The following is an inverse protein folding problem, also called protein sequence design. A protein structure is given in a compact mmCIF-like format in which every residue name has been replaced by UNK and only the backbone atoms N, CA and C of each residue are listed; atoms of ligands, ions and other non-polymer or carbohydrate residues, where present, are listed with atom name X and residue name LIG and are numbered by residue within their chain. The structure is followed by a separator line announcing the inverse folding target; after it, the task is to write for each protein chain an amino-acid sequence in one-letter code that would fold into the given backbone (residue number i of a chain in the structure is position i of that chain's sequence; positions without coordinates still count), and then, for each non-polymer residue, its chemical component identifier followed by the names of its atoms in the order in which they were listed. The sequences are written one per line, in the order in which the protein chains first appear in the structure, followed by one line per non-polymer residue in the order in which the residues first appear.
data_IF_189609637356
#
_entry.id   IF_189609637356
#
_cell.length_a   1.000
_cell.length_b   1.000
_cell.length_c   1.000
_cell.angle_alpha   90.00
_cell.angle_beta   90.00
_cell.angle_gamma   90.00
#
_symmetry.space_group_name_H-M   'P 1'
#
loop_
_entity.id
_entity.type
_entity.pdbx_description
1 polymer ?
#
# COMPACT_ATOMS: atom_id res chain seq x y z
N UNK A 1 9.89 -30.91 0.74
CA UNK A 1 10.76 -30.03 -0.36
C UNK A 1 12.01 -29.76 0.20
N UNK A 2 13.04 -28.24 0.08
CA UNK A 2 13.93 -28.20 1.47
C UNK A 2 13.35 -27.85 2.28
N UNK A 3 13.87 -28.33 3.64
CA UNK A 3 13.94 -27.93 4.72
C UNK A 3 14.81 -26.56 4.76
N UNK A 4 13.39 -25.76 5.55
CA UNK A 4 13.94 -24.15 6.14
C UNK A 4 14.07 -24.06 7.61
N UNK A 5 15.09 -23.74 8.60
CA UNK A 5 15.47 -23.81 9.93
C UNK A 5 16.15 -22.13 10.13
N UNK A 6 15.07 -21.70 10.83
CA UNK A 6 15.35 -20.23 10.63
C UNK A 6 14.74 -19.96 13.08
N UNK A 7 15.13 -18.67 13.32
CA UNK A 7 14.89 -18.55 15.05
C UNK A 7 13.86 -17.23 14.31
N UNK A 8 12.25 -17.40 14.50
CA UNK A 8 12.17 -15.62 14.15
C UNK A 8 11.66 -15.50 15.67
N UNK A 9 11.98 -14.04 16.00
CA UNK A 9 11.28 -13.48 17.11
C UNK A 9 11.93 -14.30 18.55
N UNK A 10 12.83 -15.28 18.12
CA UNK A 10 13.07 -15.94 19.70
C UNK A 10 12.68 -17.62 19.55
N UNK A 11 11.85 -17.72 18.32
CA UNK A 11 10.89 -18.82 18.57
C UNK A 11 12.02 -19.53 17.29
N UNK A 12 12.17 -21.06 17.45
CA UNK A 12 13.01 -21.75 16.49
C UNK A 12 11.72 -22.18 15.33
N UNK A 13 11.81 -22.22 14.43
CA UNK A 13 11.19 -22.54 13.37
C UNK A 13 11.67 -23.97 12.45
N UNK A 14 11.19 -25.13 11.52
CA UNK A 14 11.39 -26.28 10.71
C UNK A 14 10.04 -25.78 9.68
N UNK A 15 10.51 -25.41 8.60
CA UNK A 15 9.36 -25.62 7.87
C UNK A 15 9.72 -26.56 6.05
N UNK A 16 8.84 -26.81 5.68
CA UNK A 16 8.75 -26.83 4.39
C UNK A 16 8.32 -26.54 3.38
N UNK A 17 9.42 -25.59 2.90
CA UNK A 17 8.86 -24.79 1.68
C UNK A 17 9.66 -24.67 0.20
N UNK A 18 9.03 -23.97 -0.80
CA UNK A 18 9.61 -24.01 -2.16
C UNK A 18 10.66 -23.14 -1.87
N UNK A 19 11.86 -23.95 -2.64
CA UNK A 19 13.47 -23.15 -3.14
C UNK A 19 13.37 -21.83 -2.95
N UNK A 20 12.35 -21.17 -4.36
CA UNK A 20 11.83 -20.04 -5.03
C UNK A 20 11.13 -18.81 -3.69
N UNK A 21 10.71 -19.90 -2.83
CA UNK A 21 10.08 -18.29 -1.85
C UNK A 21 11.15 -17.32 -0.75
N UNK A 22 10.28 -16.25 -0.81
CA UNK A 22 10.87 -15.60 -0.15
C UNK A 22 10.35 -14.75 1.03
N UNK A 23 11.84 -14.59 1.78
CA UNK A 23 11.47 -14.23 3.61
C UNK A 23 10.26 -13.89 3.78
N UNK A 24 9.42 -12.88 3.14
CA UNK A 24 8.41 -11.71 3.50
C UNK A 24 7.31 -12.86 3.25
N UNK A 25 7.43 -13.95 2.26
CA UNK A 25 6.28 -14.82 1.88
C UNK A 25 6.13 -16.07 3.05
N UNK A 26 7.71 -16.20 3.60
CA UNK A 26 7.76 -17.49 4.79
C UNK A 26 7.12 -16.90 5.82
N UNK A 27 7.52 -15.73 6.60
CA UNK A 27 6.98 -14.77 7.37
C UNK A 27 5.30 -14.45 7.49
N UNK A 28 4.77 -14.03 6.14
CA UNK A 28 2.97 -13.87 6.28
C UNK A 28 2.09 -15.27 5.72
N UNK A 29 2.54 -15.98 5.13
CA UNK A 29 1.89 -16.96 4.75
C UNK A 29 2.05 -18.24 5.21
N UNK A 30 3.83 -18.76 5.80
CA UNK A 30 3.66 -19.62 6.07
C UNK A 30 3.30 -20.08 7.97
N UNK A 31 3.91 -18.35 8.53
CA UNK A 31 4.29 -17.80 10.34
C UNK A 31 2.85 -17.27 10.47
N UNK A 32 1.97 -16.84 9.45
CA UNK A 32 1.02 -15.56 9.83
C UNK A 32 1.79 -14.24 10.55
N UNK A 33 2.85 -14.11 10.27
CA UNK A 33 3.36 -12.61 10.68
C UNK A 33 2.87 -11.70 9.62
N UNK A 34 1.74 -10.96 9.78
CA UNK A 34 1.33 -10.22 8.77
C UNK A 34 1.93 -8.55 9.05
N UNK A 35 2.59 -8.50 10.01
CA UNK A 35 3.40 -7.30 10.51
C UNK A 35 4.54 -6.94 8.88
N UNK A 36 4.83 -7.85 8.66
CA UNK A 36 5.54 -7.65 7.51
C UNK A 36 5.10 -6.98 6.32
N UNK A 37 4.85 -5.48 6.05
CA UNK A 37 3.97 -5.51 4.84
C UNK A 37 4.81 -5.53 3.60
N UNK A 38 4.00 -6.28 2.41
CA UNK A 38 4.54 -5.91 1.06
C UNK A 38 3.75 -5.27 0.55
N UNK A 39 4.79 -4.24 -0.26
CA UNK A 39 4.20 -3.00 -1.07
C UNK A 39 4.27 -3.29 -2.67
N UNK A 40 5.67 -2.61 -2.49
CA UNK A 40 6.20 -2.50 -4.29
C UNK A 40 6.24 -4.34 -4.30
N UNK A 41 6.72 -4.94 -3.73
CA UNK A 41 7.37 -6.13 -3.97
C UNK A 41 8.67 -6.02 -4.68
N UNK A 42 9.22 -5.02 -4.82
CA UNK A 42 10.52 -5.01 -5.56
C UNK A 42 11.88 -3.89 -5.03
N UNK A 43 11.58 -4.40 -3.37
CA UNK A 43 12.69 -3.28 -2.71
C UNK A 43 12.71 -2.08 -2.62
N UNK A 44 11.86 -1.57 -3.41
CA UNK A 44 11.95 -0.10 -3.12
C UNK A 44 11.07 0.39 -2.06
N UNK A 45 10.39 0.32 -1.51
CA UNK A 45 9.21 0.80 -0.29
C UNK A 45 10.04 0.58 1.00
N UNK A 46 10.91 -0.38 1.12
CA UNK A 46 10.77 -0.72 2.91
C UNK A 46 10.05 -1.00 3.49
N UNK A 47 8.74 -1.30 3.02
CA UNK A 47 7.41 -1.51 4.06
C UNK A 47 7.84 -3.25 4.75
N UNK A 48 8.67 -4.04 3.72
CA UNK A 48 8.59 -5.60 4.32
C UNK A 48 10.25 -5.38 4.88
N UNK A 49 10.75 -4.13 5.50
CA UNK A 49 11.77 -4.64 6.16
C UNK A 49 11.81 -5.45 7.40
N UNK A 50 12.70 -6.42 7.78
CA UNK A 50 13.14 -7.15 8.92
C UNK A 50 14.34 -7.35 8.58
N UNK A 51 14.74 -7.56 10.07
CA UNK A 51 16.52 -7.87 10.88
C UNK A 51 16.28 -9.31 10.98
N UNK A 52 17.74 -9.57 10.35
CA UNK A 52 18.45 -11.18 9.98
C UNK A 52 19.68 -10.85 10.41
N UNK A 53 20.33 -11.72 11.60
CA UNK A 53 21.16 -11.14 12.04
C UNK A 53 21.77 -9.87 12.12
N UNK A 54 21.05 -9.20 13.15
CA UNK A 54 21.26 -7.49 13.09
C UNK A 54 21.30 -6.86 11.96
N UNK A 55 20.89 -7.49 10.86
CA UNK A 55 21.16 -6.06 9.78
C UNK A 55 19.59 -6.24 9.15
N UNK A 56 19.24 -4.41 9.09
CA UNK A 56 17.90 -4.79 8.21
C UNK A 56 18.02 -4.88 6.52
N UNK A 57 17.14 -5.85 6.08
CA UNK A 57 17.01 -6.59 5.15
C UNK A 57 15.49 -6.22 4.56
N UNK A 58 15.21 -5.95 3.07
CA UNK A 58 14.29 -5.95 2.01
C UNK A 58 13.59 -7.46 1.95
N UNK A 59 13.00 -8.27 2.82
CA UNK A 59 12.51 -9.38 3.24
C UNK A 59 11.53 -9.66 1.57
N UNK A 60 10.82 -8.98 0.95
CA UNK A 60 10.39 -8.92 -0.14
C UNK A 60 10.78 -9.78 -1.29
N UNK A 61 12.50 -9.31 -1.07
CA UNK A 61 13.14 -9.88 -2.69
C UNK A 61 14.30 -11.06 -1.73
N UNK A 62 14.36 -10.98 -0.40
CA UNK A 62 14.88 -11.73 0.29
C UNK A 62 15.36 -13.01 -0.22
N UNK A 63 15.84 -14.36 -0.81
CA UNK A 63 15.15 -15.93 -0.76
C UNK A 63 15.93 -16.06 0.51
N UNK A 64 14.58 -16.86 0.99
CA UNK A 64 14.11 -17.43 2.43
C UNK A 64 15.20 -18.32 3.07
N UNK A 65 15.95 -19.21 2.10
CA UNK A 65 16.97 -20.24 2.22
C UNK A 65 18.10 -19.45 2.41
N UNK A 66 18.33 -18.24 2.20
CA UNK A 66 19.66 -17.19 2.64
C UNK A 66 19.63 -17.15 4.26
N UNK A 67 18.54 -17.09 4.45
CA UNK A 67 18.00 -16.99 6.28
C UNK A 67 18.24 -18.53 7.00
N UNK A 68 18.70 -19.52 6.51
CA UNK A 68 19.09 -21.03 6.62
C UNK A 68 19.96 -20.77 8.03
N UNK A 69 19.50 -20.86 9.15
CA UNK A 69 19.67 -20.87 10.54
C UNK A 69 20.46 -19.38 11.11
N UNK A 70 19.61 -18.52 10.42
CA UNK A 70 19.62 -17.39 10.56
C UNK A 70 18.04 -16.84 12.14
N UNK A 71 18.58 -15.46 12.85
CA UNK A 71 17.95 -14.89 13.99
C UNK A 71 17.09 -13.55 13.42
N UNK A 72 15.91 -14.22 12.99
CA UNK A 72 14.91 -13.04 12.19
C UNK A 72 14.13 -12.72 13.06
N UNK A 73 14.11 -10.98 13.48
CA UNK A 73 13.63 -10.61 14.25
C UNK A 73 12.35 -9.52 12.99
N UNK A 74 11.06 -9.33 13.34
CA UNK A 74 9.90 -8.91 12.51
C UNK A 74 9.79 -7.78 13.60
N UNK A 75 8.27 -6.85 13.14
CA UNK A 75 7.66 -5.94 14.12
C UNK A 75 6.78 -6.41 15.28
N UNK A 76 6.56 -7.89 15.10
CA UNK A 76 5.44 -8.54 16.25
C UNK A 76 6.85 -8.93 17.57
N UNK A 77 7.89 -9.50 17.19
CA UNK A 77 8.65 -9.68 18.14
C UNK A 77 9.38 -7.87 19.17
N UNK A 78 9.42 -7.19 18.42
CA UNK A 78 9.98 -6.11 18.66
C UNK A 78 10.03 -5.37 20.12
N UNK A 79 8.88 -5.77 20.18
CA UNK A 79 8.11 -5.18 22.10
C UNK A 79 8.71 -6.19 23.00
N UNK A 80 8.57 -7.70 22.68
CA UNK A 80 8.99 -9.22 23.70
C UNK A 80 10.57 -9.02 23.73
N UNK A 81 11.21 -9.09 22.88
CA UNK A 81 12.59 -8.72 22.50
C UNK A 81 12.97 -7.93 23.48
N UNK A 82 12.44 -6.61 23.48
CA UNK A 82 13.20 -5.47 24.56
C UNK A 82 12.61 -5.78 25.65
N UNK A 83 11.82 -6.00 25.97
CA UNK A 83 11.26 -6.31 27.89
C UNK A 83 12.13 -7.27 27.95
N UNK A 84 12.53 -8.36 27.08
CA UNK A 84 13.51 -9.48 27.63
C UNK A 84 15.18 -8.61 28.01
N UNK A 85 15.26 -8.50 27.42
CA UNK A 85 16.48 -7.69 27.56
C UNK A 85 16.58 -6.25 28.84
N UNK A 86 15.58 -6.17 29.20
CA UNK A 86 15.57 -5.00 30.49
C UNK A 86 15.28 -6.06 31.95
N UNK A 87 16.01 -5.50 32.99
CA UNK A 87 15.16 -6.13 34.26
C UNK A 87 14.04 -5.79 34.35
N UNK A 88 13.47 -6.89 35.06
CA UNK A 88 12.02 -6.48 35.19
C UNK A 88 12.21 -5.33 37.00
N UNK A 89 11.64 -4.49 36.13
CA UNK A 89 11.07 -3.40 36.99
C UNK A 89 9.60 -2.66 36.48
N UNK A 90 8.88 -4.06 36.86
CA UNK A 90 7.17 -3.63 36.44
C UNK A 90 7.04 -3.13 37.55
N UNK A 91 6.87 -1.69 37.68
CA UNK A 91 5.98 -1.07 38.71
C UNK A 91 4.92 -0.26 37.94
N UNK A 92 3.54 -1.26 37.91
CA UNK A 92 2.51 -0.61 37.17
C UNK A 92 1.45 -1.44 37.88
N UNK A 93 0.51 -0.58 38.42
CA UNK A 93 -0.65 -0.90 39.28
C UNK A 93 -1.69 -0.55 37.89
N UNK A 94 -2.63 -1.35 37.58
CA UNK A 94 -3.62 -1.14 36.33
C UNK A 94 -4.70 -0.19 36.89
N UNK A 95 -5.10 1.27 37.12
CA UNK A 95 -6.44 2.04 36.81
C UNK A 95 -7.03 2.15 35.82
N UNK A 96 -8.49 1.87 36.20
CA UNK A 96 -9.25 1.59 34.97
C UNK A 96 -9.87 2.40 33.80
N UNK A 97 -9.52 3.50 33.94
CA UNK A 97 -9.63 4.81 33.69
C UNK A 97 -9.51 5.59 32.36
N UNK A 98 -9.26 4.21 31.46
CA UNK A 98 -9.27 4.63 29.74
C UNK A 98 -7.96 5.83 29.46
N UNK A 99 -7.14 5.87 30.37
CA UNK A 99 -5.88 5.96 30.00
C UNK A 99 -4.99 5.18 29.32
N UNK A 100 -4.63 5.60 28.10
CA UNK A 100 -4.07 4.75 26.87
C UNK A 100 -2.43 4.92 27.12
N UNK A 101 -2.02 5.43 27.93
CA UNK A 101 -0.48 5.54 28.41
C UNK A 101 0.11 4.10 28.82
N UNK A 102 -1.13 2.88 29.49
CA UNK A 102 -1.00 1.83 30.20
C UNK A 102 -0.59 0.92 28.24
N UNK A 103 -1.41 1.33 28.07
CA UNK A 103 -1.27 -0.04 26.40
C UNK A 103 0.60 0.69 25.49
N UNK A 104 0.76 1.46 26.08
CA UNK A 104 2.17 1.79 25.67
C UNK A 104 3.42 1.42 26.58
N UNK A 105 3.11 1.32 27.17
CA UNK A 105 4.59 1.43 28.37
C UNK A 105 4.66 -0.08 28.32
N UNK A 106 4.81 -0.83 28.01
CA UNK A 106 4.97 -2.34 27.23
C UNK A 106 5.72 -2.59 25.61
N UNK A 107 5.23 -1.27 25.12
CA UNK A 107 6.00 -1.23 23.77
C UNK A 107 7.51 -0.91 24.07
N UNK A 108 8.07 -1.05 22.05
CA UNK A 108 9.71 -1.05 22.52
C UNK A 108 9.44 0.93 22.48
N UNK A 109 10.33 1.39 22.81
CA UNK A 109 10.51 3.48 23.23
C UNK A 109 10.31 3.96 21.36
N UNK A 110 10.69 2.79 20.72
CA UNK A 110 10.39 3.39 19.23
C UNK A 110 8.46 3.18 18.48
N UNK A 111 7.93 2.39 19.01
CA UNK A 111 7.18 2.18 18.93
C UNK A 111 5.94 2.86 19.59
N UNK A 112 6.31 3.37 20.95
CA UNK A 112 5.78 4.74 21.58
C UNK A 112 5.74 5.51 20.87
N UNK A 113 7.72 5.97 20.87
CA UNK A 113 7.52 7.29 20.02
C UNK A 113 6.57 7.77 19.14
N UNK A 114 6.16 6.92 18.04
CA UNK A 114 5.53 6.75 16.73
C UNK A 114 4.18 6.72 17.25
N UNK A 115 3.35 6.48 18.13
CA UNK A 115 2.10 6.29 18.95
C UNK A 115 2.16 8.54 19.36
N UNK A 116 2.94 8.71 19.92
CA UNK A 116 3.20 10.16 20.76
C UNK A 116 3.54 10.96 19.43
N UNK A 117 3.98 10.96 18.82
CA UNK A 117 4.63 11.97 17.88
C UNK A 117 3.57 11.89 16.64
N UNK A 118 2.70 11.04 16.40
CA UNK A 118 1.60 10.98 15.02
C UNK A 118 2.20 10.55 13.80
N UNK A 119 3.76 9.68 14.26
CA UNK A 119 4.49 8.91 13.13
C UNK A 119 4.17 7.83 12.20
N UNK A 120 2.11 7.58 12.84
CA UNK A 120 1.75 6.28 12.19
C UNK A 120 0.05 7.07 11.75
N UNK A 121 -0.07 7.23 10.10
CA UNK A 121 -1.69 7.70 9.56
C UNK A 121 -2.14 6.56 8.72
N UNK A 122 -1.84 5.83 7.74
CA UNK A 122 -2.27 4.65 7.31
C UNK A 122 -1.81 4.02 8.01
N UNK A 123 -0.84 3.34 8.46
CA UNK A 123 0.42 2.78 9.22
C UNK A 123 0.96 1.44 8.39
N UNK A 124 0.73 1.37 7.02
CA UNK A 124 1.04 0.56 5.92
C UNK A 124 3.01 0.22 6.16
N UNK A 125 3.28 1.14 5.96
CA UNK A 125 4.42 1.40 6.33
C UNK A 125 5.34 1.50 7.55
N UNK A 126 4.66 1.84 8.63
CA UNK A 126 4.92 1.42 9.77
C UNK A 126 5.80 0.49 10.53
N UNK A 127 5.57 -0.54 10.30
CA UNK A 127 6.79 -1.58 10.89
C UNK A 127 7.83 -1.15 9.97
N UNK A 128 8.08 -1.37 8.70
CA UNK A 128 9.69 -1.00 8.35
C UNK A 128 10.34 0.18 8.40
N UNK A 129 9.21 1.59 8.67
CA UNK A 129 10.29 2.14 9.73
C UNK A 129 10.69 1.72 10.86
N UNK A 130 9.93 1.20 12.04
CA UNK A 130 10.22 0.60 13.08
C UNK A 130 11.70 0.18 13.24
N UNK A 131 11.74 -0.95 11.91
CA UNK A 131 12.62 -2.15 11.94
C UNK A 131 14.02 -1.39 11.15
N UNK A 132 13.82 -0.42 11.01
CA UNK A 132 14.78 -0.05 10.40
C UNK A 132 15.60 0.98 11.39
N UNK A 133 14.63 2.26 12.03
CA UNK A 133 15.10 2.81 12.83
C UNK A 133 15.47 1.78 13.87
N UNK A 134 15.50 0.81 13.90
CA UNK A 134 15.84 0.03 15.53
C UNK A 134 16.92 -0.63 14.93
N UNK A 135 17.33 -1.08 13.68
CA UNK A 135 18.73 -1.45 13.20
C UNK A 135 19.96 0.31 13.44
N UNK A 136 19.25 1.31 12.88
CA UNK A 136 20.17 2.66 13.59
C UNK A 136 20.51 2.68 15.29
N UNK A 137 19.45 2.50 15.35
CA UNK A 137 19.88 2.95 17.36
C UNK A 137 20.13 2.07 18.11
N UNK A 138 20.34 0.19 17.31
CA UNK A 138 21.13 -0.53 17.74
C UNK A 138 22.65 -0.29 17.70
N UNK A 139 23.30 0.37 17.14
CA UNK A 139 24.11 0.93 16.49
C UNK A 139 24.73 2.31 16.63
N UNK A 140 23.70 3.59 16.72
CA UNK A 140 24.36 4.48 17.05
C UNK A 140 23.23 4.93 18.27
N UNK A 141 23.20 5.17 19.47
CA UNK A 141 21.99 5.67 20.19
C UNK A 141 21.47 6.85 20.39
N UNK A 142 22.61 7.50 19.78
CA UNK A 142 22.08 9.44 20.02
C UNK A 142 22.32 9.81 18.38
N UNK A 143 21.39 9.07 17.48
CA UNK A 143 21.54 9.58 15.69
C UNK A 143 21.24 11.48 15.34
N UNK A 144 22.11 11.83 14.60
CA UNK A 144 21.69 13.44 14.22
C UNK A 144 21.32 12.83 12.78
N UNK A 145 19.88 14.25 12.52
CA UNK A 145 18.91 14.55 11.52
C UNK A 145 19.59 13.99 10.16
N UNK A 146 20.77 13.76 9.81
CA UNK A 146 21.42 13.56 8.67
C UNK A 146 21.38 11.89 8.88
N UNK A 147 21.92 11.58 9.92
CA UNK A 147 21.90 9.88 9.79
C UNK A 147 20.40 9.30 9.70
N UNK A 148 19.64 9.81 11.07
CA UNK A 148 18.58 9.35 10.31
C UNK A 148 17.66 9.32 8.99
N UNK A 149 17.61 10.20 7.96
CA UNK A 149 17.76 10.77 6.86
C UNK A 149 18.25 9.57 6.43
N UNK A 150 19.30 9.56 6.00
CA UNK A 150 20.37 8.64 5.35
C UNK A 150 19.44 7.14 5.61
N UNK A 151 19.71 6.95 6.71
CA UNK A 151 19.09 5.56 7.24
C UNK A 151 17.65 4.69 6.55
N UNK A 152 16.71 6.15 6.37
CA UNK A 152 15.46 5.87 6.50
C UNK A 152 15.07 5.86 4.54
N UNK A 153 15.96 6.64 4.12
CA UNK A 153 16.65 6.94 2.78
C UNK A 153 15.35 5.75 1.26
N UNK A 154 15.38 4.75 1.82
CA UNK A 154 14.83 3.49 1.11
C UNK A 154 13.39 3.38 1.88
N UNK A 155 13.46 3.93 2.47
CA UNK A 155 11.56 3.15 3.69
C UNK A 155 11.02 4.26 2.96
N UNK A 156 9.94 4.48 2.13
CA UNK A 156 8.83 5.35 1.96
C UNK A 156 7.38 5.37 2.52
N UNK A 157 7.22 6.92 3.04
CA UNK A 157 5.83 7.33 3.52
C UNK A 157 4.86 8.24 2.34
N UNK A 158 3.74 7.51 2.64
CA UNK A 158 3.20 8.81 1.38
C UNK A 158 2.23 9.44 2.07
N UNK A 159 2.19 9.47 3.68
CA UNK A 159 0.98 9.68 4.53
C UNK A 159 1.81 10.87 5.50
N UNK A 160 2.73 10.81 5.57
CA UNK A 160 3.31 11.87 7.29
C UNK A 160 4.02 13.00 6.81
N UNK A 161 4.43 12.72 5.74
CA UNK A 161 6.07 13.70 4.74
C UNK A 161 7.22 14.21 5.81
N UNK A 162 6.98 12.42 6.24
CA UNK A 162 8.76 12.00 7.26
C UNK A 162 8.95 12.80 8.32
N UNK A 163 8.28 14.25 8.74
CA UNK A 163 9.10 15.16 10.02
C UNK A 163 8.66 14.21 11.22
N UNK A 164 7.14 13.73 11.49
CA UNK A 164 7.16 13.29 12.93
C UNK A 164 7.95 12.08 12.45
N UNK A 165 8.19 11.54 11.85
CA UNK A 165 8.82 9.88 12.04
C UNK A 165 10.27 10.30 12.27
N UNK A 166 10.89 11.22 11.80
CA UNK A 166 12.09 11.68 12.50
C UNK A 166 12.06 11.92 13.69
N UNK A 167 11.14 13.03 14.02
CA UNK A 167 10.68 13.07 15.39
C UNK A 167 10.66 11.86 16.43
N UNK A 168 9.96 10.68 16.09
CA UNK A 168 9.78 9.82 16.74
C UNK A 168 11.23 8.84 17.11
N UNK A 169 11.71 9.20 15.80
CA UNK A 169 13.00 8.09 16.43
C UNK A 169 13.88 9.13 17.22
N UNK A 170 14.12 10.36 17.05
CA UNK A 170 15.03 11.13 18.04
C UNK A 170 14.40 10.78 19.77
N UNK A 171 12.86 11.01 20.19
CA UNK A 171 12.13 10.62 21.01
C UNK A 171 12.86 9.50 21.65
N UNK A 172 12.43 8.24 20.76
CA UNK A 172 12.48 7.14 21.19
C UNK A 172 14.80 6.55 21.62
N UNK A 173 15.37 7.41 20.62
CA UNK A 173 16.71 6.92 21.44
C UNK A 173 16.85 8.21 22.82
N UNK A 174 16.06 9.13 22.72
CA UNK A 174 16.20 9.78 24.08
C UNK A 174 15.49 8.80 25.14
N UNK A 175 14.24 8.40 25.01
CA UNK A 175 13.85 7.05 26.47
C UNK A 175 15.13 5.80 26.30
N UNK A 176 15.52 6.05 25.20
CA UNK A 176 16.31 4.31 25.46
C UNK A 176 17.96 5.15 26.40
N UNK A 177 17.98 5.85 25.98
CA UNK A 177 19.43 6.45 26.86
C UNK A 177 18.82 7.02 28.47
N UNK A 178 17.74 7.71 28.99
CA UNK A 178 17.10 8.65 29.66
C UNK A 178 16.13 8.15 30.48
N UNK A 179 15.43 7.07 29.73
CA UNK A 179 14.27 6.64 30.47
C UNK A 179 12.86 6.99 30.36
N UNK A 180 13.44 8.73 29.75
CA UNK A 180 11.96 9.61 29.37
C UNK A 180 11.56 10.13 27.71
N UNK A 181 10.29 9.87 27.49
CA UNK A 181 10.12 10.15 26.42
C UNK A 181 9.79 11.67 26.22
N UNK A 182 9.94 12.57 25.71
CA UNK A 182 10.16 13.98 24.94
C UNK A 182 9.14 13.74 24.31
N UNK A 183 8.21 15.12 24.70
CA UNK A 183 6.84 15.58 24.04
C UNK A 183 7.35 16.15 22.68
N UNK A 184 6.35 15.98 21.67
CA UNK A 184 6.30 16.44 20.59
C UNK A 184 6.07 18.26 20.26
N UNK A 185 7.08 18.91 19.57
CA UNK A 185 6.61 19.88 19.65
C UNK A 185 5.31 20.79 18.55
N UNK A 186 4.50 21.20 19.25
CA UNK A 186 3.21 21.38 18.70
C UNK A 186 2.94 23.08 18.22
N UNK A 187 2.67 23.18 17.62
CA UNK A 187 2.15 24.69 16.81
C UNK A 187 1.19 25.18 17.96
N UNK A 188 1.18 26.23 17.90
CA UNK A 188 0.76 27.25 19.07
C UNK A 188 -0.77 27.17 18.93
N UNK A 189 -1.49 26.65 19.41
CA UNK A 189 -3.03 26.70 19.24
C UNK A 189 -3.76 27.57 19.85
N UNK A 190 -5.30 27.68 19.89
CA UNK A 190 -5.62 28.21 21.01
C UNK A 190 -5.78 27.36 21.69
N UNK A 191 -6.46 27.84 23.09
CA UNK A 191 -6.58 26.80 23.99
C UNK A 191 -7.16 25.98 23.92
N UNK A 192 -7.04 24.58 24.24
CA UNK A 192 -7.32 22.93 23.61
C UNK A 192 -9.05 22.66 24.74
N UNK A 193 -9.57 22.66 24.20
CA UNK A 193 -10.82 21.80 25.01
C UNK A 193 -10.71 20.92 25.53
N UNK A 194 -11.58 20.38 26.13
CA UNK A 194 -11.04 18.79 27.33
C UNK A 194 -10.61 17.42 26.28
N UNK A 195 -10.82 17.49 24.98
CA UNK A 195 -10.28 17.13 23.83
C UNK A 195 -10.32 17.23 22.92
N UNK A 196 -10.93 18.34 22.27
CA UNK A 196 -10.14 19.25 20.97
C UNK A 196 -9.22 19.75 21.40
N UNK A 197 -8.23 19.28 19.82
CA UNK A 197 -7.28 20.46 19.56
C UNK A 197 -5.76 19.53 20.82
N UNK A 198 -6.35 18.50 21.64
CA UNK A 198 -5.14 18.17 21.63
C UNK A 198 -4.36 16.65 21.07
N UNK A 199 -2.56 16.67 21.43
CA UNK A 199 -2.26 15.51 20.31
C UNK A 199 -2.31 14.26 21.23
N UNK A 200 -4.20 13.59 20.87
CA UNK A 200 -4.45 12.28 21.51
C UNK A 200 -4.01 11.13 20.12
N UNK A 201 -3.58 10.17 20.96
CA UNK A 201 -3.33 9.11 19.96
C UNK A 201 -4.33 8.69 19.25
N UNK A 202 -4.21 8.10 18.26
CA UNK A 202 -5.75 7.22 17.12
C UNK A 202 -5.67 5.88 18.04
N UNK A 203 -6.81 5.47 18.36
CA UNK A 203 -7.47 4.46 18.39
C UNK A 203 -6.50 2.97 17.60
N UNK A 204 -6.75 3.45 16.43
CA UNK A 204 -5.65 2.35 16.15
C UNK A 204 -4.12 2.37 16.05
N UNK A 205 -3.90 3.31 16.24
CA UNK A 205 -2.24 3.57 16.36
C UNK A 205 -1.17 2.25 17.00
N UNK A 206 -1.81 1.72 17.85
CA UNK A 206 -1.07 0.21 18.81
C UNK A 206 -1.00 -0.25 17.20
N UNK A 207 -1.89 -0.73 17.25
CA UNK A 207 -2.27 -1.98 16.09
C UNK A 207 -0.91 -1.73 15.05
N UNK A 208 -0.96 -0.52 14.74
CA UNK A 208 -0.29 -0.28 13.40
C UNK A 208 1.33 -0.26 13.78
N UNK A 209 1.97 0.25 14.96
CA UNK A 209 3.30 0.02 15.21
C UNK A 209 3.52 -1.35 15.45
N UNK A 210 2.70 -2.67 16.36
CA UNK A 210 3.09 -3.38 16.53
C UNK A 210 2.64 -4.21 15.37
N UNK A 211 2.42 -4.05 14.17
CA UNK A 211 2.20 -5.08 13.27
C UNK A 211 0.94 -5.59 13.26
N UNK A 212 0.04 -5.72 14.43
CA UNK A 212 -1.33 -6.14 14.04
C UNK A 212 -2.42 -5.92 13.84
N UNK A 213 -2.02 -4.81 13.21
CA UNK A 213 -3.14 -3.87 12.37
C UNK A 213 -3.67 -4.73 10.80
N UNK A 214 -4.91 -5.15 11.07
CA UNK A 214 -4.67 -6.26 9.51
C UNK A 214 -5.33 -4.82 8.10
N UNK A 215 -4.77 -5.36 7.24
CA UNK A 215 -4.80 -4.64 6.07
C UNK A 215 -5.26 -5.81 4.71
N UNK A 216 -6.22 -5.34 3.58
CA UNK A 216 -6.89 -6.65 2.90
C UNK A 216 -6.14 -7.92 2.23
N UNK A 217 -4.78 -7.54 2.09
CA UNK A 217 -3.96 -8.27 1.96
C UNK A 217 -3.77 -9.54 2.93
N UNK A 218 -3.81 -9.16 3.93
CA UNK A 218 -3.64 -9.70 5.41
C UNK A 218 -4.70 -11.31 5.72
N UNK A 219 -5.88 -10.70 5.14
CA UNK A 219 -6.33 -12.04 5.40
C UNK A 219 -6.67 -13.32 4.98
N UNK A 220 -6.71 -14.14 5.57
CA UNK A 220 -6.68 -15.63 4.80
C UNK A 220 -7.91 -16.23 5.10
N UNK A 221 -8.69 -17.11 4.36
CA UNK A 221 -9.73 -17.87 4.28
C UNK A 221 -9.44 -19.23 3.75
N UNK A 222 -10.19 -20.43 4.75
CA UNK A 222 -10.37 -21.71 4.46
C UNK A 222 -10.92 -21.81 2.85
N UNK A 223 -9.85 -22.04 2.23
CA UNK A 223 -10.38 -22.56 0.41
C UNK A 223 -10.83 -21.44 -0.29
N UNK A 224 -10.22 -20.46 0.58
CA UNK A 224 -9.96 -18.64 -0.66
C UNK A 224 -9.12 -19.30 -2.08
N UNK A 225 -9.90 -18.83 -2.95
CA UNK A 225 -9.43 -18.92 -4.06
C UNK A 225 -9.17 -17.29 -4.90
N UNK A 226 -8.03 -17.48 -5.43
CA UNK A 226 -7.77 -16.61 -5.79
C UNK A 226 -7.77 -15.94 -7.08
N UNK A 227 -8.23 -14.32 -7.40
CA UNK A 227 -8.44 -13.71 -8.76
C UNK A 227 -7.10 -12.73 -8.99
N UNK A 228 -6.89 -13.31 -10.78
CA UNK A 228 -6.11 -12.43 -11.63
C UNK A 228 -6.32 -11.93 -12.73
N UNK A 229 -6.21 -10.75 -12.71
CA UNK A 229 -6.75 -9.68 -14.16
C UNK A 229 -6.43 -9.73 -15.32
N UNK A 230 -6.54 -10.51 -16.56
CA UNK A 230 -6.23 -10.25 -17.89
C UNK A 230 -6.70 -8.61 -18.27
N UNK A 231 -5.69 -8.19 -18.58
CA UNK A 231 -5.67 -6.75 -19.18
C UNK A 231 -5.18 -5.98 -20.45
N UNK A 232 -5.64 -5.30 -20.99
CA UNK A 232 -5.50 -4.93 -22.18
C UNK A 232 -4.38 -4.40 -22.43
N UNK A 233 -3.27 -4.85 -23.81
CA UNK A 233 -1.80 -4.26 -23.68
C UNK A 233 -2.39 -2.97 -24.86
N UNK A 234 -2.95 -2.82 -25.68
CA UNK A 234 -3.26 -2.05 -26.43
C UNK A 234 -4.25 -0.70 -25.71
N UNK A 235 -3.91 0.50 -26.13
CA UNK A 235 -4.44 1.92 -25.52
C UNK A 235 -6.09 2.00 -26.14
N UNK A 236 -6.08 1.13 -27.54
CA UNK A 236 -7.96 1.03 -27.74
C UNK A 236 -8.12 0.20 -29.29
N UNK A 237 -8.91 -0.66 -28.50
CA UNK A 237 -9.04 -2.07 -29.49
C UNK A 237 -10.09 -2.65 -29.22
N UNK A 238 -10.80 -3.23 -30.71
CA UNK A 238 -12.15 -3.97 -29.95
C UNK A 238 -11.53 -5.62 -29.70
N UNK A 239 -12.31 -6.27 -29.43
CA UNK A 239 -11.51 -7.52 -28.54
C UNK A 239 -12.75 -8.79 -29.69
N UNK A 240 -11.92 -9.49 -30.56
CA UNK A 240 -12.32 -10.47 -32.08
C UNK A 240 -12.64 -11.66 -31.31
N UNK A 241 -12.30 -12.06 -30.03
CA UNK A 241 -12.28 -13.23 -29.48
C UNK A 241 -11.36 -13.65 -28.47
N UNK A 242 -11.34 -14.70 -27.23
CA UNK A 242 -10.58 -14.52 -26.37
C UNK A 242 -10.79 -16.38 -26.22
N UNK A 243 -9.79 -16.56 -26.21
CA UNK A 243 -9.63 -18.54 -26.25
C UNK A 243 -8.78 -18.46 -25.26
N UNK A 244 -9.63 -18.44 -23.58
CA UNK A 244 -9.25 -19.69 -22.36
C UNK A 244 -9.01 -21.12 -22.27
N UNK A 245 -8.87 -21.57 -23.37
CA UNK A 245 -8.80 -23.26 -23.32
C UNK A 245 -7.49 -24.06 -22.53
N UNK A 246 -6.56 -23.04 -22.96
CA UNK A 246 -5.19 -23.21 -22.25
C UNK A 246 -5.31 -23.34 -20.76
N UNK A 247 -5.57 -21.81 -20.60
CA UNK A 247 -5.85 -21.59 -19.41
C UNK A 247 -6.57 -22.58 -18.33
N UNK A 248 -8.19 -22.88 -18.64
CA UNK A 248 -8.87 -23.78 -18.46
C UNK A 248 -8.53 -25.60 -18.03
N UNK A 249 -7.68 -25.38 -18.70
CA UNK A 249 -6.86 -26.81 -18.51
C UNK A 249 -6.13 -27.25 -17.62
N UNK A 250 -5.25 -26.28 -16.47
CA UNK A 250 -4.65 -26.07 -16.15
C UNK A 250 -5.52 -26.70 -14.46
N UNK A 251 -4.69 -27.83 -14.26
CA UNK A 251 -5.12 -28.11 -12.80
C UNK A 251 -5.16 -26.99 -12.20
N UNK A 252 -6.20 -26.49 -11.07
CA UNK A 252 -6.30 -25.78 -10.09
C UNK A 252 -6.68 -24.19 -10.53
N UNK A 253 -6.87 -24.24 -11.76
CA UNK A 253 -8.31 -23.54 -12.74
C UNK A 253 -9.42 -23.78 -12.72
N UNK A 254 -10.17 -22.64 -11.67
CA UNK A 254 -11.47 -23.03 -11.19
C UNK A 254 -12.55 -22.36 -12.60
N UNK A 255 -12.52 -21.26 -12.69
CA UNK A 255 -12.73 -20.73 -14.02
C UNK A 255 -11.90 -19.32 -14.82
N UNK A 256 -12.25 -19.10 -15.98
CA UNK A 256 -12.25 -17.71 -16.93
C UNK A 256 -13.33 -17.07 -16.92
N UNK A 257 -13.62 -15.65 -15.87
CA UNK A 257 -14.57 -14.99 -16.43
C UNK A 257 -14.49 -13.87 -17.79
N UNK A 258 -15.28 -13.53 -17.87
CA UNK A 258 -15.13 -12.31 -18.99
C UNK A 258 -16.48 -11.34 -18.96
N UNK A 259 -16.96 -10.81 -20.12
CA UNK A 259 -18.41 -9.95 -19.80
C UNK A 259 -18.75 -10.56 -20.26
N UNK A 260 -18.95 -12.04 -20.77
CA UNK A 260 -20.50 -12.93 -20.71
C UNK A 260 -21.06 -13.27 -20.11
N UNK A 261 -20.00 -13.55 -18.63
CA UNK A 261 -20.43 -14.33 -17.27
C UNK A 261 -21.01 -13.66 -16.68
N UNK A 262 -21.00 -12.06 -17.07
CA UNK A 262 -21.99 -11.11 -15.71
C UNK A 262 -23.26 -11.02 -15.95
N UNK A 263 -24.13 -11.63 -14.68
CA UNK A 263 -25.45 -11.85 -14.96
C UNK A 263 -26.22 -10.33 -14.74
N UNK A 264 -25.04 -9.41 -14.41
CA UNK A 264 -25.96 -8.41 -13.91
C UNK A 264 -25.61 -7.28 -15.21
N UNK A 265 -25.77 -5.57 -14.54
CA UNK A 265 -25.56 -4.57 -15.65
C UNK A 265 -23.70 -4.77 -15.93
N UNK A 266 -23.52 -4.62 -17.10
CA UNK A 266 -22.18 -5.13 -17.91
C UNK A 266 -21.35 -3.43 -17.74
N UNK A 267 -21.73 -1.88 -16.73
CA UNK A 267 -21.11 -0.91 -16.57
C UNK A 267 -21.91 -0.44 -15.31
N UNK A 268 -20.89 0.00 -14.81
CA UNK A 268 -20.47 1.00 -13.37
C UNK A 268 -20.28 2.66 -13.65
N UNK A 269 -20.52 3.03 -12.87
CA UNK A 269 -19.66 4.66 -12.42
C UNK A 269 -20.07 5.20 -11.60
N UNK A 270 -19.37 6.42 -11.33
CA UNK A 270 -19.60 7.16 -10.05
C UNK A 270 -20.28 8.33 -10.72
N UNK A 271 -20.08 9.37 -11.52
CA UNK A 271 -21.15 10.27 -12.07
C UNK A 271 -21.91 9.54 -13.49
N UNK A 272 -21.41 9.17 -14.26
CA UNK A 272 -22.12 8.25 -14.96
C UNK A 272 -21.79 6.73 -15.53
N UNK A 273 -22.67 6.11 -16.28
CA UNK A 273 -22.19 4.45 -16.12
C UNK A 273 -21.75 4.42 -17.56
N UNK A 274 -20.44 4.83 -17.47
CA UNK A 274 -19.27 4.44 -18.68
C UNK A 274 -18.50 3.42 -18.45
N UNK A 275 -18.44 2.89 -17.53
CA UNK A 275 -17.54 2.01 -17.45
C UNK A 275 -17.96 0.65 -17.51
N UNK A 276 -17.45 -0.45 -18.43
CA UNK A 276 -17.67 -1.41 -18.13
C UNK A 276 -16.93 -2.55 -17.58
N UNK A 277 -17.65 -3.75 -16.62
CA UNK A 277 -16.70 -4.40 -15.62
C UNK A 277 -15.33 -4.42 -16.58
N UNK A 278 -15.91 -5.41 -17.82
CA UNK A 278 -14.15 -6.39 -19.03
C UNK A 278 -15.13 -5.50 -20.04
N UNK A 279 -13.73 -4.96 -21.07
CA UNK A 279 -14.06 -4.61 -22.68
C UNK A 279 -14.21 -6.28 -23.01
N UNK A 280 -14.79 -6.05 -24.02
CA UNK A 280 -15.67 -7.66 -24.46
C UNK A 280 -16.90 -7.37 -25.32
N UNK A 281 -17.18 -8.07 -26.24
CA UNK A 281 -18.03 -8.13 -27.00
C UNK A 281 -18.07 -6.40 -27.89
N UNK A 282 -19.43 -5.73 -27.16
CA UNK A 282 -19.62 -5.14 -27.58
C UNK A 282 -18.76 -3.46 -27.04
N UNK A 283 -18.23 -3.71 -26.43
CA UNK A 283 -17.02 -2.84 -25.61
C UNK A 283 -15.86 -3.10 -25.92
N UNK A 284 -14.85 -2.26 -26.49
CA UNK A 284 -13.48 -2.17 -26.99
C UNK A 284 -12.89 -1.47 -25.70
N UNK A 285 -11.62 -2.19 -25.19
CA UNK A 285 -10.79 -1.50 -24.61
C UNK A 285 -10.37 -0.29 -24.77
N UNK A 286 -10.16 0.99 -23.93
CA UNK A 286 -10.36 1.58 -24.09
C UNK A 286 -8.77 2.72 -23.45
N UNK A 287 -8.27 2.01 -22.69
CA UNK A 287 -6.63 2.56 -22.40
C UNK A 287 -6.12 1.03 -21.60
N UNK A 288 -4.74 1.00 -22.12
CA UNK A 288 -3.53 -0.07 -21.72
C UNK A 288 -4.10 -0.28 -19.74
N UNK A 289 -4.37 -1.44 -20.02
CA UNK A 289 -4.50 -1.72 -18.59
C UNK A 289 -6.30 -1.75 -18.23
N UNK A 290 -7.19 -1.91 -19.63
CA UNK A 290 -8.80 -1.92 -19.51
C UNK A 290 -9.20 -3.70 -19.31
N UNK A 291 -9.31 -3.94 -18.22
CA UNK A 291 -9.95 -5.67 -17.84
C UNK A 291 -10.94 -6.01 -19.01
N UNK A 292 -10.01 -7.20 -19.26
CA UNK A 292 -10.49 -8.00 -20.05
C UNK A 292 -11.50 -9.22 -19.59
N UNK A 293 -10.43 -10.14 -18.89
CA UNK A 293 -11.02 -10.81 -18.22
C UNK A 293 -10.55 -11.51 -16.82
N UNK A 294 -11.76 -12.44 -16.10
CA UNK A 294 -10.55 -12.58 -14.40
C UNK A 294 -10.42 -14.10 -14.32
N UNK A 295 -9.10 -14.60 -14.35
CA UNK A 295 -8.94 -15.86 -13.78
C UNK A 295 -9.39 -16.12 -12.84
N UNK A 296 -9.98 -17.17 -12.08
CA UNK A 296 -9.76 -17.72 -10.70
C UNK A 296 -8.96 -19.26 -10.33
N UNK A 297 -8.30 -19.12 -9.06
CA UNK A 297 -7.53 -20.51 -9.29
C UNK A 297 -7.23 -20.69 -7.63
N UNK A 298 -6.80 -21.39 -7.29
CA UNK A 298 -6.03 -22.11 -5.95
C UNK A 298 -5.04 -21.34 -5.24
N UNK A 299 -4.31 -20.67 -6.29
CA UNK A 299 -3.16 -19.83 -5.62
C UNK A 299 -3.07 -18.54 -6.60
N UNK A 300 -2.76 -17.40 -5.63
CA UNK A 300 -2.06 -16.31 -6.09
C UNK A 300 -1.07 -16.33 -7.85
N UNK A 301 -0.06 -17.04 -7.41
CA UNK A 301 0.68 -17.55 -8.37
C UNK A 301 -0.23 -18.42 -9.97
N UNK A 302 -0.51 -19.24 -9.63
CA UNK A 302 -1.33 -20.21 -10.86
C UNK A 302 -2.51 -19.25 -11.52
N UNK A 303 -3.12 -18.09 -10.69
CA UNK A 303 -3.72 -17.22 -11.21
C UNK A 303 -2.93 -16.21 -12.65
N UNK A 304 -2.35 -16.16 -12.11
CA UNK A 304 -1.37 -15.20 -12.92
C UNK A 304 -0.55 -16.28 -13.65
N UNK A 305 0.35 -17.32 -13.46
CA UNK A 305 0.61 -18.19 -14.50
C UNK A 305 -0.86 -18.32 -15.88
N UNK A 306 -2.20 -18.84 -15.57
CA UNK A 306 -3.08 -19.07 -16.51
C UNK A 306 -3.34 -17.76 -16.94
N UNK A 307 -3.21 -16.69 -16.68
CA UNK A 307 -3.05 -14.95 -17.54
C UNK A 307 -2.09 -15.63 -18.89
N UNK A 308 -1.00 -15.79 -18.66
CA UNK A 308 -0.15 -15.87 -19.76
C UNK A 308 -0.38 -16.97 -20.83
N UNK A 309 -1.70 -17.78 -20.79
CA UNK A 309 -2.03 -18.71 -21.61
C UNK A 309 -3.16 -18.40 -22.02
N UNK A 310 -3.90 -17.03 -21.68
CA UNK A 310 -5.10 -16.88 -22.18
C UNK A 310 -4.49 -16.31 -24.12
N UNK A 311 -5.41 -16.33 -25.07
CA UNK A 311 -5.10 -15.70 -26.36
C UNK A 311 -6.17 -14.46 -26.52
N UNK A 312 -6.24 -13.13 -26.64
CA UNK A 312 -7.09 -12.54 -27.37
C UNK A 312 -6.60 -11.93 -28.98
N UNK A 313 -7.42 -12.22 -29.49
CA UNK A 313 -7.39 -11.46 -31.44
C UNK A 313 -7.79 -9.96 -30.86
N UNK A 314 -7.26 -9.20 -31.40
CA UNK A 314 -7.53 -8.07 -31.45
C UNK A 314 -7.77 -6.88 -32.57
N UNK A 315 -9.18 -6.03 -33.17
CA UNK A 315 -8.85 -5.22 -34.28
C UNK A 315 -8.19 -4.14 -33.40
N UNK A 316 -6.89 -3.49 -33.14
CA UNK A 316 -6.32 -2.13 -32.96
C UNK A 316 -6.94 -1.09 -33.36
N UNK A 317 -7.17 -0.34 -32.69
CA UNK A 317 -8.15 0.75 -33.17
C UNK A 317 -6.96 2.35 -32.94
N UNK A 318 -7.37 3.49 -33.85
CA UNK A 318 -6.63 4.82 -33.63
C UNK A 318 -7.07 4.86 -32.11
N UNK A 319 -6.07 5.20 -31.26
CA UNK A 319 -6.15 5.74 -30.04
C UNK A 319 -6.33 7.48 -29.62
N UNK A 320 -7.20 7.71 -28.14
CA UNK A 320 -7.23 9.61 -28.10
C UNK A 320 -6.47 9.55 -27.09
N UNK A 321 -5.22 10.02 -26.56
CA UNK A 321 -4.51 10.26 -25.79
C UNK A 321 -4.38 11.19 -25.01
N UNK A 322 -4.97 12.81 -25.25
CA UNK A 322 -5.02 13.82 -24.68
C UNK A 322 -6.11 14.50 -25.15
N UNK A 323 -7.18 15.36 -24.15
CA UNK A 323 -8.13 15.99 -23.91
C UNK A 323 -8.20 17.27 -25.57
N UNK A 324 -7.21 17.90 -25.85
CA UNK A 324 -7.48 18.37 -26.83
C UNK A 324 -7.27 17.57 -28.08
N UNK A 325 -6.61 16.40 -28.49
CA UNK A 325 -6.69 15.58 -29.36
C UNK A 325 -8.35 15.19 -29.78
N UNK A 326 -8.98 14.38 -28.40
CA UNK A 326 -10.19 13.98 -28.14
C UNK A 326 -11.17 15.19 -28.41
N UNK A 327 -10.80 16.22 -28.79
CA UNK A 327 -12.20 17.19 -29.76
C UNK A 327 -11.91 18.08 -30.76
N UNK A 328 -11.10 17.02 -31.01
CA UNK A 328 -11.05 17.47 -32.73
C UNK A 328 -11.85 16.38 -33.49
N UNK A 329 -12.16 17.28 -34.34
CA UNK A 329 -13.86 16.50 -35.76
C UNK A 329 -13.64 14.96 -36.02
N UNK A 330 -12.17 15.16 -35.98
CA UNK A 330 -12.04 13.75 -36.77
C UNK A 330 -11.49 12.81 -35.37
N UNK A 331 -11.69 13.23 -34.49
CA UNK A 331 -11.05 12.10 -33.23
C UNK A 331 -11.82 11.25 -33.21
N UNK A 332 -11.37 9.78 -32.88
CA UNK A 332 -12.23 8.36 -32.65
C UNK A 332 -12.88 8.60 -31.89
N UNK A 333 -14.32 8.59 -31.83
CA UNK A 333 -15.51 8.56 -30.51
C UNK A 333 -15.22 7.57 -29.91
N UNK A 334 -15.02 7.56 -28.43
CA UNK A 334 -14.56 6.36 -27.31
C UNK A 334 -15.42 5.80 -26.91
N UNK A 335 -16.87 6.43 -26.64
CA UNK A 335 -18.15 5.83 -26.32
C UNK A 335 -18.93 6.13 -27.68
N UNK A 336 -18.97 5.41 -28.69
CA UNK A 336 -20.06 5.74 -29.71
C UNK A 336 -21.33 5.74 -29.81
N UNK A 337 -22.13 5.13 -27.83
CA UNK A 337 -23.47 5.46 -28.15
C UNK A 337 -23.22 6.48 -26.91
N UNK A 338 -22.67 7.23 -27.22
CA UNK A 338 -22.75 9.02 -26.42
C UNK A 338 -23.02 9.81 -27.99
N UNK A 339 -24.51 10.97 -27.66
CA UNK A 339 -24.53 11.83 -28.54
C UNK A 339 -23.38 12.78 -28.93
N UNK A 340 -22.46 13.56 -27.99
CA UNK A 340 -21.99 14.26 -27.61
C UNK A 340 -20.89 13.97 -27.87
N UNK A 341 -20.42 12.69 -28.48
CA UNK A 341 -18.91 12.04 -28.41
C UNK A 341 -18.03 12.19 -27.32
N UNK A 342 -16.88 12.87 -27.61
CA UNK A 342 -15.79 12.82 -26.37
C UNK A 342 -16.19 13.73 -25.24
N UNK A 343 -16.75 14.55 -25.76
CA UNK A 343 -17.19 15.94 -24.75
C UNK A 343 -18.38 15.26 -23.65
N UNK A 344 -17.63 14.83 -22.91
CA UNK A 344 -18.70 14.43 -21.42
C UNK A 344 -19.45 15.19 -20.49
N UNK A 345 -18.88 16.60 -20.56
CA UNK A 345 -19.88 17.43 -19.71
C UNK A 345 -18.81 18.91 -20.36
N UNK A 346 -20.00 19.92 -19.89
CA UNK A 346 -19.52 21.56 -20.38
C UNK A 346 -20.52 22.12 -18.30
N UNK A 347 -19.20 22.48 -17.65
CA UNK A 347 -19.29 23.31 -16.84
C UNK A 347 -19.17 25.05 -17.15
N UNK A 348 -20.43 25.61 -16.57
CA UNK A 348 -19.80 27.22 -17.13
C UNK A 348 -20.05 28.09 -15.63
N UNK A 349 -19.32 28.68 -15.25
CA UNK A 349 -19.00 29.55 -14.47
C UNK A 349 -19.36 30.99 -14.86
N UNK A 350 -20.40 31.78 -14.05
CA UNK A 350 -20.82 32.92 -14.99
C UNK A 350 -21.04 33.91 -13.40
N UNK A 351 -20.27 35.24 -13.83
CA UNK A 351 -20.30 36.01 -12.47
C UNK A 351 -19.90 37.43 -12.54
N UNK A 352 -20.51 38.54 -12.43
CA UNK A 352 -20.35 39.67 -12.96
C UNK A 352 -20.77 40.26 -14.79
N UNK A 353 -20.10 41.03 -15.29
CA UNK A 353 -20.26 41.47 -16.53
C UNK A 353 -18.94 41.38 -16.97
N UNK A 354 -18.23 40.29 -17.78
CA UNK A 354 -17.09 40.55 -18.59
C UNK A 354 -16.18 41.29 -19.88
N UNK A 355 -17.42 41.89 -20.33
CA UNK A 355 -16.94 42.88 -21.04
C UNK A 355 -16.80 44.37 -20.09
N UNK A 356 -17.62 44.17 -19.99
CA UNK A 356 -17.41 45.89 -18.93
C UNK A 356 -16.17 46.17 -17.86
N UNK A 357 -15.89 44.41 -17.30
CA UNK A 357 -15.03 44.09 -16.33
C UNK A 357 -13.16 44.56 -17.18
N UNK A 358 -13.45 43.94 -18.29
CA UNK A 358 -12.00 43.79 -18.83
C UNK A 358 -11.78 45.51 -19.74
N UNK A 359 -13.10 45.81 -19.88
CA UNK A 359 -12.69 47.20 -20.57
C UNK A 359 -12.51 48.17 -19.56
N UNK A 360 -12.86 47.97 -18.30
CA UNK A 360 -12.24 48.88 -17.26
C UNK A 360 -10.93 48.73 -16.49
N UNK A 361 -10.45 47.29 -17.22
CA UNK A 361 -8.68 46.90 -16.32
C UNK A 361 -8.12 47.80 -16.95
N UNK A 362 -7.12 48.15 -15.61
CA UNK A 362 -5.72 48.81 -16.12
C UNK A 362 -4.77 47.70 -16.81
N UNK A 363 -4.27 46.42 -16.45
CA UNK A 363 -3.66 45.68 -17.13
C UNK A 363 -4.74 44.35 -16.92
N UNK A 364 -4.21 43.43 -18.30
CA UNK A 364 -4.54 41.91 -18.44
C UNK A 364 -3.75 41.08 -18.08
N UNK A 365 -3.72 39.98 -17.42
CA UNK A 365 -2.69 39.02 -17.82
C UNK A 365 -3.46 37.58 -18.01
N UNK A 366 -2.83 37.60 -19.42
CA UNK A 366 -3.73 35.69 -19.91
C UNK A 366 -2.03 34.69 -19.91
N UNK A 367 -2.68 33.36 -19.27
CA UNK A 367 -1.57 32.26 -18.89
C UNK A 367 -2.10 31.13 -19.66
N UNK A 368 -1.42 30.26 -20.23
CA UNK A 368 -2.22 28.69 -20.03
C UNK A 368 -1.06 28.08 -18.93
N UNK A 369 -2.30 26.98 -18.49
CA UNK A 369 -1.65 26.34 -17.46
C UNK A 369 -1.79 24.85 -17.71
N UNK A 370 -0.65 24.14 -17.58
CA UNK A 370 -0.51 22.23 -17.36
C UNK A 370 -0.37 21.40 -16.26
N UNK A 371 -1.14 20.65 -15.52
CA UNK A 371 -0.90 19.95 -15.02
C UNK A 371 -0.78 18.24 -15.14
N UNK A 372 0.38 18.02 -15.04
CA UNK A 372 0.69 16.32 -15.17
C UNK A 372 -0.53 15.36 -14.60
N UNK A 373 -0.68 14.58 -15.58
CA UNK A 373 -1.36 12.86 -14.21
C UNK A 373 -0.38 12.90 -13.42
N UNK A 374 -1.11 12.91 -12.22
CA UNK A 374 -0.39 12.04 -10.90
C UNK A 374 -1.12 11.24 -10.49
N UNK A 375 -0.04 9.99 -10.30
CA UNK A 375 -0.03 8.59 -9.19
C UNK A 375 -0.51 9.22 -8.09
N UNK A 376 -1.49 8.51 -7.26
CA UNK A 376 -1.67 8.35 -5.74
C UNK A 376 -0.62 7.52 -5.02
N UNK A 377 0.28 6.51 -5.56
CA UNK A 377 1.26 5.97 -5.27
C UNK A 377 1.44 5.41 -3.74
N UNK A 378 -0.06 5.00 -3.71
CA UNK A 378 -0.27 4.55 -2.41
C UNK A 378 0.50 2.99 -2.08
N UNK A 379 1.27 2.97 -0.93
CA UNK A 379 2.21 1.81 -0.53
C UNK A 379 1.59 0.64 -0.58
N UNK A 380 0.11 0.24 0.14
CA UNK A 380 -0.72 -0.87 -0.64
C UNK A 380 -1.25 -0.93 -1.67
N UNK A 381 -0.91 -2.03 -2.59
CA UNK A 381 -1.85 -1.93 -3.79
C UNK A 381 -3.26 -2.44 -3.98
N UNK A 382 -4.13 -2.01 -4.77
CA UNK A 382 -5.16 -2.45 -4.19
C UNK A 382 -5.32 -3.75 -4.77
N UNK A 383 -6.11 -4.28 -3.69
CA UNK A 383 -6.72 -5.34 -3.07
C UNK A 383 -7.96 -5.68 -2.67
N UNK A 384 -8.45 -6.70 -2.83
CA UNK A 384 -10.02 -6.88 -2.48
C UNK A 384 -10.43 -8.27 -2.06
N UNK A 385 -11.38 -8.57 -0.89
CA UNK A 385 -11.69 -10.03 -0.69
C UNK A 385 -13.19 -9.84 -1.24
N UNK A 386 -14.14 -10.77 -1.75
CA UNK A 386 -15.44 -10.66 -2.64
C UNK A 386 -15.94 -12.01 -2.46
#
# INVERSE_FOLDING_TARGET
MPALTLTVNGVEHALDVPAGRFLAEVLRYDLGLTGTKIGCNEAECGACTVIVNGRSVDSCIFPAFKAQGAEVLTIEGVAATWAAQQSPVSNLQSQENGDWRLETEELHPLQEAFVHYGATQCGFCTPGFIMQSKTLLDANDNPGDDEIKHCLKDTYCRCTGYTSIVGAVKAAAEKMRTGHLPEPELPGVVEPLAQIGKPLPRPDAVAKVTGTAMYTDDYLFAEMLHGATLRSEHPHARILSIDASAALALPGVHCVLTQADIPGELRHGLVEYDWPAFAGGQFPARYVGDPIALVVADTNELAHDALKLIKVEYEVLPAVTDPVSARRPDAPVLHPDRPDGNLLKHIKVRHGDLEAGFAAADVIVERTYRTPMTEHAFLEPECSIG
#
